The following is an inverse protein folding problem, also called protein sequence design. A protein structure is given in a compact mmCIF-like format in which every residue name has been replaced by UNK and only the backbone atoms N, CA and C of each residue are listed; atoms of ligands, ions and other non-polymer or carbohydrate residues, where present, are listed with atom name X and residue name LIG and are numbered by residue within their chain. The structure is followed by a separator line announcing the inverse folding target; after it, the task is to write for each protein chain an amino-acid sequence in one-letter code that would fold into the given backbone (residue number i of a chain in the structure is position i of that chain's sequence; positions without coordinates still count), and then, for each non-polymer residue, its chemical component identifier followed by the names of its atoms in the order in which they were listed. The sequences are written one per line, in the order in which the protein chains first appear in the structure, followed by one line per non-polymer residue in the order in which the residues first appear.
data_IF_471865749332
#
_entry.id   IF_471865749332
#
_cell.length_a   1.000
_cell.length_b   1.000
_cell.length_c   1.000
_cell.angle_alpha   90.00
_cell.angle_beta   90.00
_cell.angle_gamma   90.00
#
_symmetry.space_group_name_H-M   'P 1'
#
loop_
_entity.id
_entity.type
_entity.pdbx_description
1 polymer ?
#
# COMPACT_ATOMS: atom_id res chain seq x y z
N UNK A 1 19.48 3.56 -5.73
CA UNK A 1 18.83 4.27 -7.31
C UNK A 1 17.51 4.62 -6.72
N UNK A 2 17.13 5.59 -7.08
CA UNK A 2 16.06 6.69 -7.41
C UNK A 2 14.96 6.24 -8.25
N UNK A 3 14.32 6.66 -8.29
CA UNK A 3 12.92 7.11 -9.45
C UNK A 3 13.23 7.98 -10.98
N UNK A 4 12.59 7.99 -11.45
CA UNK A 4 12.34 9.32 -12.46
C UNK A 4 11.49 10.00 -12.68
N UNK A 5 11.34 11.29 -12.49
CA UNK A 5 10.28 12.30 -13.09
C UNK A 5 10.16 13.06 -14.09
N UNK A 6 8.92 12.59 -14.58
CA UNK A 6 8.99 12.89 -16.43
C UNK A 6 7.51 13.45 -16.37
N UNK A 7 7.68 14.60 -17.18
CA UNK A 7 6.74 15.24 -17.81
C UNK A 7 5.67 14.82 -18.80
N UNK A 8 4.37 14.37 -19.20
CA UNK A 8 3.95 13.90 -20.32
C UNK A 8 2.42 13.97 -20.26
N UNK A 9 2.21 14.62 -21.78
CA UNK A 9 0.75 14.84 -21.54
C UNK A 9 -0.21 15.66 -20.10
N UNK A 10 0.48 16.54 -19.70
CA UNK A 10 0.05 17.53 -18.70
C UNK A 10 0.05 16.63 -17.20
N UNK A 11 0.68 15.37 -17.47
CA UNK A 11 0.73 15.12 -16.29
C UNK A 11 2.18 14.74 -15.46
N UNK A 12 2.49 14.76 -14.31
CA UNK A 12 4.04 14.49 -13.84
C UNK A 12 3.99 12.75 -13.83
N UNK A 13 4.98 12.57 -13.92
CA UNK A 13 4.96 10.90 -13.81
C UNK A 13 5.93 10.32 -13.17
N UNK A 14 6.09 9.42 -11.72
CA UNK A 14 7.24 9.05 -11.34
C UNK A 14 7.43 8.00 -11.46
N UNK A 15 8.67 7.39 -11.81
CA UNK A 15 8.92 6.23 -12.69
C UNK A 15 10.07 4.97 -12.27
N UNK A 16 9.81 3.80 -11.87
CA UNK A 16 10.81 3.10 -11.83
C UNK A 16 12.35 3.31 -13.06
N UNK A 17 13.32 3.22 -12.63
CA UNK A 17 14.21 3.51 -13.93
C UNK A 17 13.82 2.87 -15.14
N UNK A 18 14.02 1.17 -14.69
CA UNK A 18 13.80 0.15 -15.39
C UNK A 18 12.66 0.60 -16.73
N UNK A 19 11.57 1.20 -16.47
CA UNK A 19 10.67 1.44 -17.08
C UNK A 19 10.16 2.77 -17.87
N UNK A 20 11.16 3.67 -17.80
CA UNK A 20 10.95 5.34 -18.51
C UNK A 20 11.03 5.11 -19.95
N UNK A 21 10.92 4.03 -20.69
CA UNK A 21 10.72 3.69 -21.82
C UNK A 21 9.45 3.35 -22.40
N UNK A 22 9.10 2.91 -21.41
CA UNK A 22 7.85 2.22 -21.60
C UNK A 22 6.58 2.55 -21.00
N UNK A 23 6.60 2.97 -20.10
CA UNK A 23 5.53 3.71 -19.31
C UNK A 23 5.23 5.37 -19.76
N UNK A 24 3.67 5.53 -19.95
CA UNK A 24 3.33 6.50 -20.84
C UNK A 24 1.55 6.11 -19.78
N UNK A 25 1.38 7.94 -20.31
CA UNK A 25 -0.28 8.06 -19.77
C UNK A 25 -1.02 7.54 -19.61
N UNK A 26 -1.27 6.50 -20.81
CA UNK A 26 -2.53 5.69 -21.32
C UNK A 26 -2.39 3.72 -20.20
N UNK A 27 -1.09 4.02 -19.40
CA UNK A 27 -0.89 2.97 -17.99
C UNK A 27 -2.02 3.86 -16.78
N UNK A 28 -2.55 4.57 -16.86
CA UNK A 28 -3.10 5.32 -16.03
C UNK A 28 -5.06 5.73 -16.82
N UNK A 29 -4.99 4.31 -17.56
CA UNK A 29 -6.58 4.63 -17.86
C UNK A 29 -7.33 2.90 -18.16
N UNK A 30 -7.91 2.87 -17.50
CA UNK A 30 -8.12 1.66 -17.34
C UNK A 30 -9.19 1.52 -18.70
N UNK A 31 -9.65 1.98 -19.44
CA UNK A 31 -10.34 1.43 -20.57
C UNK A 31 -8.63 1.30 -22.31
N UNK A 32 -7.47 1.85 -21.73
CA UNK A 32 -6.27 1.42 -22.43
C UNK A 32 -6.05 -0.42 -21.74
N UNK A 33 -5.60 -0.41 -20.71
CA UNK A 33 -5.63 -1.70 -19.92
C UNK A 33 -6.97 -2.92 -20.75
N UNK A 34 -8.06 -2.10 -20.63
CA UNK A 34 -9.04 -3.59 -21.03
C UNK A 34 -8.98 -3.41 -22.47
N UNK A 35 -8.88 -2.34 -23.83
CA UNK A 35 -8.12 -2.67 -25.32
C UNK A 35 -7.35 -3.57 -24.82
N UNK A 36 -6.40 -3.79 -24.30
CA UNK A 36 -4.93 -4.24 -24.51
C UNK A 36 -5.23 -5.45 -24.29
N UNK A 37 -5.90 -5.86 -23.35
CA UNK A 37 -6.15 -6.87 -22.69
C UNK A 37 -5.42 -7.63 -21.41
N UNK A 38 -4.72 -6.43 -20.81
CA UNK A 38 -4.27 -6.43 -19.72
C UNK A 38 -5.14 -6.00 -18.30
N UNK A 39 -6.28 -5.98 -18.06
CA UNK A 39 -7.21 -5.88 -17.23
C UNK A 39 -7.84 -7.20 -16.59
N UNK A 40 -7.46 -7.55 -15.43
CA UNK A 40 -7.56 -9.00 -14.97
C UNK A 40 -8.60 -8.90 -13.56
N UNK A 41 -9.21 -7.69 -13.80
CA UNK A 41 -10.56 -7.71 -12.34
C UNK A 41 -10.19 -6.50 -11.44
N UNK A 42 -10.65 -6.19 -10.27
CA UNK A 42 -10.91 -5.76 -9.27
C UNK A 42 -10.95 -6.06 -8.19
N UNK A 43 -10.62 -5.37 -6.94
CA UNK A 43 -11.03 -5.99 -5.83
C UNK A 43 -11.66 -5.05 -5.10
N UNK A 44 -13.05 -5.31 -4.56
CA UNK A 44 -14.31 -4.99 -3.67
C UNK A 44 -14.00 -3.97 -3.01
N UNK A 45 -14.02 -2.70 -2.38
CA UNK A 45 -13.54 -1.83 -1.01
C UNK A 45 -13.83 -0.38 -1.41
N UNK A 46 -12.99 0.64 -0.50
CA UNK A 46 -12.89 1.81 -0.40
C UNK A 46 -11.61 1.98 -1.00
N UNK A 47 -11.66 2.68 -2.46
CA UNK A 47 -10.18 2.65 -3.34
C UNK A 47 -10.25 1.33 -4.47
N UNK A 48 -10.97 1.65 -5.13
CA UNK A 48 -10.66 0.71 -6.25
C UNK A 48 -9.83 0.31 -6.65
N UNK A 49 -8.96 -0.69 -5.84
CA UNK A 49 -7.81 -1.36 -6.98
C UNK A 49 -7.85 -2.34 -8.13
N UNK A 50 -7.14 -1.90 -9.27
CA UNK A 50 -7.29 -2.72 -10.00
C UNK A 50 -6.39 -3.83 -10.74
N UNK A 51 -6.70 -4.84 -10.52
CA UNK A 51 -5.42 -6.04 -11.18
C UNK A 51 -4.82 -5.97 -12.59
N UNK A 52 -4.04 -5.69 -12.99
CA UNK A 52 -3.44 -5.66 -14.24
C UNK A 52 -2.54 -6.50 -14.69
N UNK A 53 -2.22 -6.93 -16.03
CA UNK A 53 -1.28 -7.21 -16.79
C UNK A 53 -0.47 -6.50 -17.86
N UNK A 54 1.06 -6.42 -17.62
CA UNK A 54 1.52 -6.27 -19.24
C UNK A 54 2.48 -7.44 -19.37
N UNK A 55 1.79 -8.30 -20.63
CA UNK A 55 2.36 -9.55 -21.39
C UNK A 55 3.73 -9.11 -21.67
N UNK A 56 4.13 -8.06 -22.61
CA UNK A 56 5.15 -8.00 -23.03
C UNK A 56 6.47 -7.74 -22.39
N UNK A 57 6.33 -6.88 -21.01
CA UNK A 57 7.20 -6.81 -20.14
C UNK A 57 6.83 -7.60 -18.67
N UNK A 58 6.10 -8.55 -18.54
CA UNK A 58 5.98 -9.81 -17.90
C UNK A 58 5.53 -9.04 -16.36
N UNK A 59 4.71 -8.22 -16.84
CA UNK A 59 4.57 -7.63 -14.81
C UNK A 59 3.13 -8.32 -14.93
N UNK A 60 2.88 -8.08 -13.20
CA UNK A 60 1.67 -7.84 -12.93
C UNK A 60 1.65 -7.03 -11.35
N UNK A 61 0.27 -6.15 -11.72
CA UNK A 61 0.86 -4.77 -11.46
C UNK A 61 -1.00 -4.72 -10.66
N UNK A 62 -0.83 -3.59 -9.54
CA UNK A 62 -1.85 -3.18 -8.78
C UNK A 62 -2.09 -1.39 -9.45
N UNK A 63 -3.22 -1.16 -9.78
CA UNK A 63 -3.26 0.21 -9.85
C UNK A 63 -4.71 0.56 -9.06
N UNK A 64 -4.00 1.91 -7.91
CA UNK A 64 -5.12 2.57 -7.39
C UNK A 64 -5.62 4.21 -8.01
N UNK A 65 -6.39 4.66 -7.80
CA UNK A 65 -7.09 5.57 -7.81
C UNK A 65 -7.20 6.36 -6.79
N UNK A 66 -6.32 7.63 -6.46
CA UNK A 66 -6.55 8.19 -5.09
C UNK A 66 -7.74 8.64 -4.73
N UNK A 67 -9.01 8.78 -4.57
CA UNK A 67 -10.51 8.95 -4.45
C UNK A 67 -10.52 10.00 -2.92
N UNK A 68 -10.95 11.37 -3.15
CA UNK A 68 -11.33 12.07 -1.16
C UNK A 68 -12.01 11.22 -0.85
N UNK A 69 -11.48 10.45 0.53
CA UNK A 69 -12.57 10.27 1.79
C UNK A 69 -13.39 11.12 2.36
N UNK A 70 -14.38 11.05 3.00
CA UNK A 70 -15.15 11.69 4.15
C UNK A 70 -16.02 12.52 3.72
N UNK A 71 -16.55 13.52 4.95
CA UNK A 71 -17.71 14.54 4.56
C UNK A 71 -17.33 15.68 3.47
N UNK A 72 -15.96 15.39 2.80
CA UNK A 72 -15.23 16.73 1.58
C UNK A 72 -15.47 15.70 0.35
N UNK A 73 -15.94 14.75 -0.02
CA UNK A 73 -16.27 13.83 -0.62
C UNK A 73 -17.39 14.02 -1.14
N UNK A 74 -18.67 14.46 -0.60
CA UNK A 74 -19.82 15.51 -1.21
C UNK A 74 -19.60 16.78 -2.07
N UNK A 75 -18.69 17.39 -1.42
CA UNK A 75 -18.13 18.34 -2.42
C UNK A 75 -16.90 18.48 -3.75
N UNK A 76 -16.41 17.28 -4.22
CA UNK A 76 -15.56 17.20 -4.99
C UNK A 76 -14.57 15.48 -4.85
N UNK A 77 -15.20 14.74 -5.56
CA UNK A 77 -14.87 13.62 -5.40
C UNK A 77 -12.98 12.94 -5.74
N UNK A 78 -12.84 13.98 -6.36
CA UNK A 78 -11.27 13.38 -6.90
C UNK A 78 -10.59 14.27 -6.91
N UNK A 79 -10.33 15.60 -6.36
CA UNK A 79 -9.97 16.78 -6.05
C UNK A 79 -8.89 17.54 -5.13
N UNK A 80 -7.74 16.88 -4.56
CA UNK A 80 -6.75 17.54 -3.43
C UNK A 80 -5.92 18.60 -3.50
N UNK A 81 -5.87 19.54 -2.77
CA UNK A 81 -5.44 21.32 -3.01
C UNK A 81 -4.22 20.82 -3.19
N UNK A 82 -3.72 21.66 -4.19
CA UNK A 82 -2.15 21.51 -4.82
C UNK A 82 -1.69 22.58 -3.96
N UNK A 83 -0.34 21.91 -3.26
CA UNK A 83 0.53 22.67 -2.31
C UNK A 83 2.13 22.64 -2.50
N UNK A 84 1.91 21.63 -4.06
CA UNK A 84 3.77 21.08 -4.45
C UNK A 84 3.51 20.02 -4.75
N UNK A 85 4.26 19.47 -5.45
CA UNK A 85 4.30 18.23 -6.46
C UNK A 85 5.14 17.41 -4.99
N UNK A 86 5.64 17.72 -4.54
CA UNK A 86 6.05 16.52 -3.18
C UNK A 86 5.17 16.35 -2.25
N UNK A 87 3.89 17.09 -1.84
CA UNK A 87 3.42 17.47 -1.57
C UNK A 87 1.57 16.58 -1.44
N UNK A 88 2.23 15.74 -2.34
CA UNK A 88 0.94 14.82 -2.96
C UNK A 88 1.44 13.99 -2.41
N UNK A 89 0.08 13.09 -2.42
CA UNK A 89 -0.40 11.72 -2.02
C UNK A 89 0.47 10.41 -2.36
N UNK A 90 0.45 10.97 -3.78
CA UNK A 90 1.14 10.01 -5.05
C UNK A 90 2.85 10.28 -4.89
N UNK A 91 3.08 11.43 -4.51
CA UNK A 91 4.59 11.48 -4.37
C UNK A 91 5.00 10.73 -3.32
N UNK A 92 4.87 11.29 -2.05
CA UNK A 92 5.01 10.80 -0.99
C UNK A 92 4.93 9.63 -0.70
N UNK A 93 3.80 8.80 -0.90
CA UNK A 93 3.83 7.20 -0.93
C UNK A 93 4.80 6.65 -1.76
N UNK A 94 4.92 6.95 -3.29
CA UNK A 94 6.33 6.30 -4.16
C UNK A 94 7.31 6.62 -3.66
N UNK A 95 7.42 7.66 -3.04
CA UNK A 95 9.08 8.26 -2.55
C UNK A 95 9.30 7.28 -1.23
N UNK A 96 8.27 7.18 -0.10
CA UNK A 96 8.00 6.41 0.81
C UNK A 96 8.40 4.57 0.20
N UNK A 97 7.71 4.14 -0.28
CA UNK A 97 7.74 3.04 -0.60
C UNK A 97 8.87 2.50 -1.33
N UNK A 98 9.65 3.21 -2.32
CA UNK A 98 10.73 3.23 -2.71
C UNK A 98 11.99 2.81 -1.69
N UNK A 99 11.91 3.86 -0.53
CA UNK A 99 12.56 3.86 0.25
C UNK A 99 12.84 2.75 1.18
N UNK A 100 11.67 2.54 2.02
CA UNK A 100 11.31 0.99 2.49
C UNK A 100 11.70 -0.01 1.71
N UNK A 101 11.63 -0.28 0.35
CA UNK A 101 11.95 -1.46 -0.77
C UNK A 101 13.72 -1.07 -0.52
N UNK A 102 14.41 -0.19 -0.58
CA UNK A 102 15.73 0.00 -0.63
C UNK A 102 16.73 -0.31 0.65
N UNK A 103 15.70 -0.53 2.04
CA UNK A 103 15.86 -1.24 3.41
C UNK A 103 15.77 -2.48 3.27
N UNK A 104 15.30 -3.09 2.06
CA UNK A 104 14.82 -4.49 2.36
C UNK A 104 13.53 -4.59 3.13
N UNK A 105 13.12 -4.12 3.22
CA UNK A 105 11.41 -4.27 4.11
C UNK A 105 10.14 -4.61 2.58
N UNK A 106 9.36 -5.37 3.49
CA UNK A 106 8.51 -6.83 2.78
C UNK A 106 8.19 -5.77 2.24
N UNK A 107 7.68 -5.05 1.11
CA UNK A 107 6.93 -3.85 -0.14
C UNK A 107 6.61 -4.03 -1.04
N UNK A 108 5.39 -4.28 -1.89
CA UNK A 108 5.40 -4.06 -2.79
C UNK A 108 6.09 -3.11 -3.77
N UNK A 109 6.62 -3.49 -4.99
CA UNK A 109 7.25 -2.35 -5.56
C UNK A 109 6.65 -1.37 -6.15
N UNK A 110 7.28 -0.05 -5.90
CA UNK A 110 6.68 0.59 -6.90
C UNK A 110 7.13 0.90 -8.16
N UNK A 111 6.23 1.12 -9.31
CA UNK A 111 6.06 0.94 -10.48
C UNK A 111 5.66 2.21 -11.52
N UNK A 112 4.76 3.06 -11.01
CA UNK A 112 4.75 4.28 -11.67
C UNK A 112 3.56 4.95 -10.58
N UNK A 113 3.13 6.25 -10.97
CA UNK A 113 2.88 7.43 -10.02
C UNK A 113 2.46 8.04 -11.15
N UNK A 114 1.09 8.32 -11.18
CA UNK A 114 0.21 10.08 -11.85
C UNK A 114 0.51 11.19 -10.89
N UNK A 115 0.55 12.21 -11.69
CA UNK A 115 0.07 13.33 -10.93
C UNK A 115 -0.46 14.18 -12.02
N UNK A 116 -1.64 14.62 -12.00
CA UNK A 116 -2.51 15.64 -12.87
C UNK A 116 -2.60 16.74 -12.36
N UNK A 117 -2.25 17.74 -12.31
CA UNK A 117 -2.95 19.11 -11.41
C UNK A 117 -4.03 19.88 -12.46
N UNK A 118 -4.78 20.34 -12.11
CA UNK A 118 -6.00 20.91 -12.73
C UNK A 118 -5.90 21.82 -11.44
N UNK A 119 -5.67 23.47 -12.12
CA UNK A 119 -5.78 24.41 -11.51
C UNK A 119 -5.10 24.29 -9.88
N UNK A 120 -5.77 24.88 -8.93
CA UNK A 120 -5.75 24.63 -6.91
C UNK A 120 -5.27 23.37 -7.13
N UNK A 121 -6.11 22.43 -7.80
CA UNK A 121 -6.37 20.91 -7.29
C UNK A 121 -5.82 19.86 -8.43
N UNK A 122 -5.44 18.91 -7.16
CA UNK A 122 -4.87 17.73 -8.37
C UNK A 122 -5.76 16.20 -8.04
N UNK A 123 -5.35 15.46 -9.08
CA UNK A 123 -5.79 13.49 -9.65
C UNK A 123 -4.52 13.16 -9.01
N UNK A 124 -4.43 12.02 -8.72
CA UNK A 124 -3.18 10.94 -8.25
C UNK A 124 -3.50 9.50 -8.79
N UNK A 125 -2.66 9.43 -9.16
CA UNK A 125 -2.99 7.48 -9.35
C UNK A 125 -1.46 6.88 -8.95
N UNK A 126 -1.35 5.43 -8.05
CA UNK A 126 -0.34 4.75 -7.99
C UNK A 126 -0.34 3.42 -8.64
N UNK A 127 0.48 2.96 -9.33
CA UNK A 127 0.87 1.64 -9.48
C UNK A 127 2.23 0.76 -9.07
N UNK A 128 1.81 -0.61 -8.32
CA UNK A 128 2.73 -1.01 -7.57
C UNK A 128 2.86 -2.32 -8.48
N UNK A 129 3.86 -3.52 -8.29
CA UNK A 129 3.66 -5.02 -8.47
C UNK A 129 2.85 -5.24 -8.10
N UNK A 130 2.20 -6.38 -8.06
CA UNK A 130 1.11 -7.16 -7.60
C UNK A 130 1.79 -8.33 -6.63
N UNK A 131 1.98 -8.56 -5.65
CA UNK A 131 2.79 -9.80 -4.92
C UNK A 131 1.84 -10.87 -5.20
N UNK A 132 2.80 -12.09 -5.58
CA UNK A 132 2.38 -12.93 -6.36
C UNK A 132 1.52 -14.05 -5.01
N UNK A 133 0.60 -14.81 -5.30
CA UNK A 133 0.01 -15.80 -4.36
C UNK A 133 -0.21 -15.01 -2.59
N UNK A 134 -0.60 -13.87 -2.58
CA UNK A 134 -0.79 -13.55 -1.42
C UNK A 134 -2.34 -13.37 -0.93
N UNK A 135 -2.43 -13.39 0.21
CA UNK A 135 -3.73 -12.81 0.77
C UNK A 135 -3.83 -12.36 2.34
N UNK A 136 -4.86 -11.37 2.44
CA UNK A 136 -4.48 -10.83 3.37
C UNK A 136 -4.86 -11.30 4.82
N UNK A 137 -4.23 -10.89 5.84
CA UNK A 137 -4.35 -11.60 7.39
C UNK A 137 -5.70 -11.61 7.68
N UNK A 138 -6.72 -10.45 7.67
CA UNK A 138 -8.47 -11.00 7.30
C UNK A 138 -8.84 -11.86 6.71
N UNK A 139 -8.52 -11.87 5.76
CA UNK A 139 -8.97 -12.99 4.69
C UNK A 139 -8.42 -14.60 5.36
N UNK A 140 -6.84 -14.58 5.47
CA UNK A 140 -6.60 -15.90 6.29
C UNK A 140 -7.33 -16.52 7.66
N UNK A 141 -7.06 -15.29 8.43
CA UNK A 141 -7.76 -15.67 10.06
C UNK A 141 -9.43 -15.69 9.69
N UNK A 142 -10.09 -15.90 8.76
CA UNK A 142 -11.30 -16.19 8.46
C UNK A 142 -11.25 -17.86 8.23
N UNK A 143 -10.27 -18.45 7.94
CA UNK A 143 -10.08 -19.57 7.54
C UNK A 143 -9.41 -20.56 8.78
N UNK A 144 -8.35 -19.75 9.56
CA UNK A 144 -7.86 -20.33 10.77
C UNK A 144 -7.17 -19.23 11.54
N UNK A 145 -7.50 -18.97 12.70
CA UNK A 145 -6.86 -18.07 13.77
C UNK A 145 -5.60 -18.89 14.49
N UNK A 146 -5.78 -20.36 15.12
CA UNK A 146 -4.99 -21.09 15.70
C UNK A 146 -3.43 -21.24 14.71
N UNK A 147 -3.50 -21.59 13.41
CA UNK A 147 -2.54 -22.13 12.99
C UNK A 147 -2.42 -20.95 11.96
N UNK A 148 -2.40 -19.58 12.10
CA UNK A 148 -1.89 -18.36 11.75
C UNK A 148 -0.81 -18.31 12.54
N UNK A 149 0.34 -17.25 11.48
CA UNK A 149 1.88 -17.38 11.81
C UNK A 149 1.94 -15.78 12.39
N UNK A 150 1.07 -15.58 13.69
CA UNK A 150 1.47 -14.41 14.52
C UNK A 150 2.66 -13.54 15.05
N UNK A 151 3.46 -14.93 15.42
CA UNK A 151 5.05 -14.23 15.86
C UNK A 151 5.58 -13.23 14.41
N UNK A 152 5.30 -14.37 12.89
CA UNK A 152 5.97 -13.61 12.07
C UNK A 152 5.45 -12.61 11.46
N UNK A 153 4.08 -11.97 11.68
CA UNK A 153 3.58 -10.75 11.56
C UNK A 153 4.24 -9.91 13.00
N UNK A 154 4.45 -10.19 13.70
CA UNK A 154 5.20 -9.41 14.69
C UNK A 154 6.48 -8.97 14.72
N UNK A 155 7.22 -10.06 14.04
CA UNK A 155 8.86 -9.88 13.79
C UNK A 155 8.78 -8.81 12.60
N UNK A 156 8.00 -8.85 11.75
CA UNK A 156 7.91 -8.09 10.44
C UNK A 156 7.12 -6.61 10.70
N UNK A 157 6.52 -6.46 11.54
CA UNK A 157 5.73 -5.33 12.27
C UNK A 157 6.62 -4.40 12.85
N UNK A 158 7.92 -5.45 13.94
CA UNK A 158 8.83 -4.62 14.59
C UNK A 158 10.48 -4.29 13.54
N UNK A 159 10.30 -4.87 12.75
CA UNK A 159 11.10 -4.66 11.22
C UNK A 159 10.97 -3.33 10.82
N UNK A 160 9.74 -2.81 10.34
CA UNK A 160 9.17 -1.84 9.92
C UNK A 160 9.12 -0.80 11.26
N UNK A 161 8.96 -0.81 12.45
CA UNK A 161 8.78 0.14 12.99
C UNK A 161 10.33 0.71 13.63
N UNK A 162 11.50 -0.40 13.42
CA UNK A 162 12.78 -0.18 13.74
C UNK A 162 13.76 0.70 12.55
N UNK A 163 12.89 0.47 11.50
CA UNK A 163 13.06 1.63 10.10
C UNK A 163 12.33 2.96 10.38
N UNK A 164 11.69 3.28 11.50
CA UNK A 164 11.31 4.38 11.66
C UNK A 164 9.76 4.39 10.79
N UNK A 165 8.65 3.82 10.65
CA UNK A 165 7.46 3.52 9.79
C UNK A 165 7.03 3.81 10.40
N UNK A 166 5.96 5.17 10.66
CA UNK A 166 4.73 5.15 11.53
C UNK A 166 3.74 4.83 10.22
N UNK A 167 3.04 3.28 10.46
CA UNK A 167 1.97 3.13 9.52
C UNK A 167 0.49 3.44 9.69
N UNK A 168 0.22 5.10 10.06
CA UNK A 168 -0.99 5.55 9.91
C UNK A 168 -2.33 4.50 9.52
N UNK A 169 -2.49 3.85 9.23
CA UNK A 169 -3.54 2.74 9.40
C UNK A 169 -3.37 1.29 9.08
N UNK A 170 -2.20 1.22 10.36
CA UNK A 170 -2.09 -0.42 10.11
C UNK A 170 -3.23 -1.33 10.58
N UNK A 171 -4.01 -2.05 9.79
CA UNK A 171 -4.76 -3.29 10.17
C UNK A 171 -4.58 -4.17 9.28
N UNK A 172 -5.94 -5.18 9.62
CA UNK A 172 -5.49 -6.70 9.12
C UNK A 172 -5.84 -6.99 7.60
N UNK A 173 -6.13 -6.03 7.04
CA UNK A 173 -6.03 -5.58 5.62
C UNK A 173 -4.98 -5.66 4.53
N UNK A 174 -4.16 -4.40 5.81
CA UNK A 174 -3.20 -3.42 5.43
C UNK A 174 -1.87 -4.74 5.25
N UNK A 175 -1.65 -6.18 5.70
CA UNK A 175 -1.14 -7.11 6.05
C UNK A 175 -1.32 -8.41 5.16
N UNK A 176 -0.49 -8.74 4.15
CA UNK A 176 -0.35 -9.89 3.45
C UNK A 176 0.25 -10.72 3.33
N UNK A 177 -0.09 -11.76 3.64
CA UNK A 177 1.22 -12.94 3.61
C UNK A 177 1.07 -13.98 2.01
N UNK A 178 2.16 -14.53 2.04
CA UNK A 178 2.42 -15.02 0.66
C UNK A 178 2.28 -17.10 1.06
N UNK A 179 2.06 -17.81 -0.09
CA UNK A 179 2.03 -19.03 0.53
C UNK A 179 3.42 -19.66 1.42
N UNK A 180 4.28 -18.58 1.56
CA UNK A 180 5.00 -18.95 2.52
C UNK A 180 5.49 -18.29 3.32
N UNK A 181 4.38 -17.55 3.92
CA UNK A 181 4.40 -17.16 5.04
C UNK A 181 4.71 -15.95 5.13
N UNK A 182 5.74 -15.39 4.18
CA UNK A 182 6.38 -14.13 3.61
C UNK A 182 5.51 -13.24 4.05
N UNK A 183 5.40 -11.95 5.10
CA UNK A 183 4.70 -10.96 5.57
C UNK A 183 5.00 -9.69 4.90
N UNK A 184 4.19 -9.02 4.17
CA UNK A 184 4.43 -7.79 3.36
C UNK A 184 3.31 -6.94 3.92
N UNK A 185 3.48 -5.30 3.74
CA UNK A 185 2.84 -3.95 4.18
C UNK A 185 2.43 -3.73 2.99
N UNK A 186 1.12 -3.09 3.40
CA UNK A 186 0.60 -2.03 2.02
C UNK A 186 -0.12 -1.00 2.49
N UNK A 187 -0.45 0.02 1.43
CA UNK A 187 -1.08 0.99 1.57
C UNK A 187 -0.22 1.80 2.98
N UNK A 188 0.31 2.99 2.27
CA UNK A 188 1.78 3.52 2.84
C UNK A 188 0.89 5.01 2.33
N UNK A 189 -0.42 4.85 2.26
CA UNK A 189 -1.30 6.71 2.02
C UNK A 189 -0.78 7.45 3.61
N UNK A 190 -0.24 8.55 3.35
CA UNK A 190 -0.03 9.34 5.02
C UNK A 190 0.67 8.48 5.71
N UNK A 191 1.49 7.49 5.28
CA UNK A 191 2.48 7.09 6.94
C UNK A 191 3.44 7.76 6.23
N UNK A 192 4.40 7.90 7.33
CA UNK A 192 5.72 8.49 7.44
C UNK A 192 6.85 8.04 7.86
N UNK A 193 7.64 8.05 7.61
CA UNK A 193 9.15 8.18 8.42
C UNK A 193 9.39 8.52 9.70
N UNK A 194 9.34 8.59 10.79
CA UNK A 194 9.59 8.95 12.09
C UNK A 194 10.60 8.61 12.83
N UNK A 195 11.43 9.11 13.89
CA UNK A 195 12.55 8.52 14.85
C UNK A 195 11.73 7.28 15.64
N UNK A 196 12.21 6.69 15.45
CA UNK A 196 11.71 5.57 16.63
C UNK A 196 11.14 5.60 18.32
N UNK A 197 9.95 5.77 18.34
CA UNK A 197 9.39 6.06 19.99
C UNK A 197 8.31 4.79 20.40
N UNK A 198 8.55 4.54 21.71
CA UNK A 198 7.27 3.70 21.67
C UNK A 198 5.97 4.25 21.81
N UNK A 199 5.59 5.34 21.73
CA UNK A 199 4.58 6.39 21.59
C UNK A 199 3.61 5.45 20.51
N UNK A 200 3.91 6.06 19.22
CA UNK A 200 3.66 5.96 17.64
C UNK A 200 3.54 4.25 17.79
N UNK A 201 4.27 3.61 18.20
CA UNK A 201 4.43 2.27 17.80
C UNK A 201 3.51 1.50 18.11
N UNK A 202 3.03 1.96 19.34
CA UNK A 202 2.02 1.12 20.51
C UNK A 202 0.69 1.53 19.90
N UNK A 203 0.58 3.15 19.44
CA UNK A 203 -0.17 3.53 18.60
C UNK A 203 -0.90 2.54 17.19
N UNK A 204 0.31 2.10 16.59
CA UNK A 204 0.08 1.04 15.55
C UNK A 204 -0.53 -0.08 15.93
N UNK A 205 0.15 -0.77 17.17
CA UNK A 205 -0.57 -1.70 17.82
C UNK A 205 -1.82 -1.85 18.10
N UNK A 206 -2.14 -0.91 18.29
CA UNK A 206 -3.43 -0.59 18.97
C UNK A 206 -4.48 -0.44 17.61
N UNK A 207 -4.07 0.12 16.87
CA UNK A 207 -5.03 -0.07 16.11
C UNK A 207 -5.10 -1.34 14.99
N UNK A 208 -4.12 -2.23 14.98
CA UNK A 208 -4.19 -3.39 14.47
C UNK A 208 -5.29 -4.51 15.08
N UNK A 209 -4.54 -4.20 16.95
CA UNK A 209 -5.89 -4.89 17.42
C UNK A 209 -7.20 -4.50 17.57
N UNK A 210 -7.38 -3.29 17.04
CA UNK A 210 -8.60 -2.81 16.82
C UNK A 210 -9.21 -3.25 15.75
N UNK A 211 -8.50 -3.66 14.47
CA UNK A 211 -8.89 -4.46 13.36
C UNK A 211 -9.43 -5.65 13.63
N UNK A 212 -8.29 -6.47 14.84
CA UNK A 212 -8.96 -7.81 14.79
C UNK A 212 -9.78 -7.93 15.93
N UNK A 213 -10.31 -7.25 16.68
CA UNK A 213 -11.24 -7.13 17.65
C UNK A 213 -12.62 -6.92 16.76
N UNK A 214 -12.69 -6.07 16.01
CA UNK A 214 -13.56 -5.73 14.74
C UNK A 214 -13.84 -6.64 14.03
N UNK A 215 -12.91 -7.05 13.65
CA UNK A 215 -13.40 -8.30 12.40
C UNK A 215 -13.80 -9.59 13.21
N UNK A 216 -13.34 -10.21 14.52
CA UNK A 216 -13.72 -11.05 15.24
C UNK A 216 -14.08 -10.68 16.35
N UNK A 217 -15.28 -10.16 16.83
CA UNK A 217 -15.59 -9.05 18.35
C UNK A 217 -16.25 -10.19 19.27
N UNK A 218 -16.89 -11.87 19.17
CA UNK A 218 -16.83 -12.48 20.37
C UNK A 218 -16.01 -13.78 20.35
N UNK A 219 -14.56 -13.52 19.72
CA UNK A 219 -13.70 -14.21 20.30
C UNK A 219 -12.59 -13.25 21.24
N UNK A 220 -12.12 -14.25 22.37
CA UNK A 220 -11.06 -13.88 22.87
C UNK A 220 -9.29 -14.22 22.32
N UNK A 221 -8.91 -12.76 21.55
CA UNK A 221 -7.69 -12.47 21.06
C UNK A 221 -6.60 -12.80 21.98
N UNK A 222 -6.66 -12.95 23.19
CA UNK A 222 -5.11 -12.30 23.88
C UNK A 222 -4.32 -13.01 24.18
N UNK A 223 -4.66 -14.30 23.72
CA UNK A 223 -3.24 -15.56 23.41
C UNK A 223 -2.95 -15.08 21.80
N UNK A 224 -3.55 -15.11 20.96
CA UNK A 224 -3.39 -15.11 19.35
C UNK A 224 -2.52 -13.65 19.67
N UNK A 225 -2.61 -12.20 20.24
CA UNK A 225 -2.27 -11.15 20.22
C UNK A 225 -0.53 -11.55 21.63
N UNK A 226 -0.85 -12.21 22.61
CA UNK A 226 0.63 -12.20 23.02
C UNK A 226 1.52 -13.18 21.88
N UNK A 227 0.97 -14.43 21.07
CA UNK A 227 1.96 -14.34 19.86
C UNK A 227 2.72 -13.67 19.23
N UNK A 228 1.76 -12.71 19.07
CA UNK A 228 2.58 -11.24 18.16
C UNK A 228 3.14 -10.37 18.73
N UNK A 229 2.98 -10.07 19.78
CA UNK A 229 3.60 -9.46 20.36
C UNK A 229 5.41 -9.92 21.10
N UNK A 230 5.23 -11.43 21.19
CA UNK A 230 6.43 -11.95 21.65
C UNK A 230 7.03 -12.23 20.03
N UNK A 231 6.62 -11.84 19.40
CA UNK A 231 7.39 -11.86 17.91
C UNK A 231 7.60 -10.67 17.78
N UNK A 232 6.80 -9.74 18.18
CA UNK A 232 7.45 -8.43 17.95
C UNK A 232 8.35 -7.74 18.45
N UNK A 233 8.78 -8.47 20.06
CA UNK A 233 9.64 -7.88 20.73
C UNK A 233 11.03 -8.74 20.49
N UNK A 234 10.82 -9.98 20.60
CA UNK A 234 11.74 -10.97 19.69
C UNK A 234 12.75 -10.23 18.04
N UNK A 235 11.81 -9.24 17.34
CA UNK A 235 12.47 -8.98 16.10
C UNK A 235 13.27 -8.06 16.25
#
# INVERSE_FOLDING_TARGET
MGFQVIQQAGATLLVAPELVEHINRSWFDLNWWRGNGGWLGSAPGRGESHFLCHPELQLNLVWRHYKRGGMAARLSEDRYLWSGLKQTRAYQEFELTHQLRSRGLPVPRPVAAAIVRRGLSYQADLITERLPDVASMADRLQQSLRDFPWQEVGRTIARFHRAGLDHVDLNLRNILLDSHQRVYLIDFDRCRLRTAEPSWQQGNLDRLLRSLNKLFPNQDHSAHWQRLLDGYHAG
#
